data_IF_158396625394
#
_entry.id   IF_158396625394
#
_cell.length_a   1.000
_cell.length_b   1.000
_cell.length_c   1.000
_cell.angle_alpha   90.00
_cell.angle_beta   90.00
_cell.angle_gamma   90.00
#
_symmetry.space_group_name_H-M   'P 1'
#
loop_
_entity.id
_entity.type
_entity.pdbx_description
1 polymer ?
#
# COMPACT_ATOMS: atom_id res chain seq x y z
N UNK A 1 10.56 11.51 -5.41
CA UNK A 1 9.20 11.30 -5.69
C UNK A 1 9.53 10.44 -7.21
N UNK A 2 8.63 10.34 -7.68
CA UNK A 2 8.42 8.82 -8.80
C UNK A 2 7.51 7.36 -8.28
N UNK A 3 8.14 6.61 -9.00
CA UNK A 3 6.98 5.19 -8.71
C UNK A 3 8.36 4.52 -8.34
N UNK A 4 8.36 3.85 -7.19
CA UNK A 4 8.94 3.09 -6.27
C UNK A 4 8.50 1.61 -6.30
N UNK A 5 9.22 0.74 -5.48
CA UNK A 5 8.36 -0.74 -5.38
C UNK A 5 8.85 -0.83 -3.68
N UNK A 6 8.14 -1.62 -2.96
CA UNK A 6 8.59 -1.97 -1.97
C UNK A 6 9.79 -3.22 -2.02
N UNK A 7 11.07 -3.04 -1.19
CA UNK A 7 11.96 -4.02 -1.30
C UNK A 7 11.68 -5.30 -1.12
N UNK A 8 10.56 -5.64 0.28
CA UNK A 8 10.03 -6.74 0.48
C UNK A 8 8.84 -7.15 -0.19
N UNK A 9 8.56 -8.91 -0.52
CA UNK A 9 7.43 -8.94 -1.13
C UNK A 9 6.58 -9.67 0.35
N UNK A 10 6.14 -8.76 1.15
CA UNK A 10 5.77 -9.21 2.26
C UNK A 10 4.10 -8.56 2.53
N UNK A 11 4.03 -8.32 1.41
CA UNK A 11 2.13 -7.26 1.24
C UNK A 11 1.42 -8.11 0.44
N UNK A 12 0.11 -8.03 0.76
CA UNK A 12 -1.01 -8.24 -0.07
C UNK A 12 -1.84 -6.61 -0.68
N UNK A 13 -2.16 -6.07 -1.61
CA UNK A 13 -3.23 -5.37 -2.14
C UNK A 13 -4.33 -5.72 -2.17
N UNK A 14 -5.58 -5.49 -1.67
CA UNK A 14 -7.02 -5.82 -1.76
C UNK A 14 -7.94 -4.62 -2.82
N UNK A 15 -8.63 -4.05 -3.68
CA UNK A 15 -9.84 -3.71 -3.54
C UNK A 15 -11.25 -3.25 -2.38
N UNK A 16 -11.25 -2.78 -2.02
CA UNK A 16 -12.37 -2.48 -0.90
C UNK A 16 -13.68 -2.11 -1.26
N UNK A 17 -14.67 -2.35 -2.03
CA UNK A 17 -15.78 -2.01 -2.58
C UNK A 17 -15.92 -0.90 -3.56
N UNK A 18 -14.73 -1.76 -4.58
CA UNK A 18 -14.14 -0.11 -5.90
C UNK A 18 -14.45 1.01 -5.42
N UNK A 19 -13.40 1.30 -3.98
CA UNK A 19 -13.74 2.75 -3.68
C UNK A 19 -11.95 2.41 -3.25
N UNK A 20 -11.46 2.04 -2.68
CA UNK A 20 -9.73 2.64 -2.58
C UNK A 20 -8.90 0.91 -2.20
N UNK A 21 -7.84 1.15 -1.95
CA UNK A 21 -6.76 -0.40 -1.64
C UNK A 21 -6.69 -0.13 -0.59
N UNK A 22 -6.52 -1.50 0.29
CA UNK A 22 -6.26 -1.79 1.43
C UNK A 22 -4.81 -2.83 1.31
N UNK A 23 -4.15 -2.43 2.04
CA UNK A 23 -2.51 -3.18 2.47
C UNK A 23 -2.57 -3.92 3.24
N UNK A 24 -2.39 -5.49 3.24
CA UNK A 24 -2.39 -6.30 4.59
C UNK A 24 -0.47 -6.54 4.32
N UNK A 25 0.02 -7.41 5.76
CA UNK A 25 0.69 -8.07 5.54
C UNK A 25 0.54 -9.49 5.37
N UNK A 26 1.55 -10.20 4.63
CA UNK A 26 1.52 -11.50 4.01
C UNK A 26 2.64 -11.94 4.53
N UNK A 27 3.29 -12.44 5.96
CA UNK A 27 4.25 -12.49 6.04
C UNK A 27 4.77 -14.63 6.13
N UNK A 28 5.62 -14.35 5.63
CA UNK A 28 6.16 -16.34 5.32
C UNK A 28 4.86 -16.75 4.59
N UNK A 29 4.58 -15.97 3.77
CA UNK A 29 3.30 -16.95 2.73
C UNK A 29 4.42 -16.93 1.27
N UNK A 30 3.89 -17.65 0.79
CA UNK A 30 4.06 -17.60 -0.74
C UNK A 30 3.79 -16.95 -1.64
N UNK A 31 2.80 -15.91 -1.77
CA UNK A 31 1.98 -15.22 -2.53
C UNK A 31 2.02 -13.71 -1.96
N UNK A 32 3.00 -13.96 -1.29
CA UNK A 32 3.62 -11.96 -0.59
C UNK A 32 4.09 -10.86 -1.74
N UNK A 33 3.51 -9.93 -2.02
CA UNK A 33 3.76 -9.11 -2.88
C UNK A 33 4.59 -7.91 -2.73
N UNK A 34 5.46 -7.27 -4.03
CA UNK A 34 6.04 -5.77 -3.33
C UNK A 34 4.57 -4.98 -4.02
N UNK A 35 4.63 -3.99 -3.24
CA UNK A 35 3.73 -3.11 -3.64
C UNK A 35 4.66 -1.67 -4.26
N UNK A 36 3.62 -1.29 -5.98
CA UNK A 36 4.09 -0.16 -6.61
C UNK A 36 3.22 1.06 -6.30
N UNK A 37 4.39 1.82 -5.83
CA UNK A 37 3.12 3.10 -5.78
C UNK A 37 3.91 4.34 -5.82
N UNK A 38 3.68 5.40 -5.37
CA UNK A 38 4.30 6.47 -5.91
C UNK A 38 4.91 7.08 -4.46
N UNK A 39 6.08 7.86 -4.41
CA UNK A 39 6.41 8.90 -3.33
C UNK A 39 6.13 10.28 -3.36
N UNK A 40 5.63 10.83 -2.40
CA UNK A 40 5.38 12.06 -2.11
C UNK A 40 6.13 12.58 -0.74
N UNK A 41 6.70 13.64 -1.03
CA UNK A 41 6.70 14.34 0.46
C UNK A 41 5.43 15.23 0.69
N UNK A 42 5.72 15.39 2.02
CA UNK A 42 4.48 16.08 2.81
C UNK A 42 5.31 16.69 4.01
N UNK A 43 4.92 18.15 4.42
CA UNK A 43 5.44 18.71 5.36
C UNK A 43 5.14 18.11 6.91
N UNK A 44 5.53 18.32 7.96
CA UNK A 44 4.76 17.34 8.95
C UNK A 44 3.41 17.87 9.61
N UNK A 45 3.06 19.04 9.34
CA UNK A 45 1.82 19.39 9.49
C UNK A 45 0.82 18.53 8.47
N UNK A 46 0.73 18.43 6.98
CA UNK A 46 0.16 17.25 6.32
C UNK A 46 0.17 15.81 7.31
N UNK A 47 1.69 15.30 7.42
CA UNK A 47 1.65 14.11 7.92
C UNK A 47 0.99 13.86 9.31
N UNK A 48 0.85 14.89 10.30
CA UNK A 48 0.14 15.02 11.71
C UNK A 48 -1.66 14.60 11.10
N UNK A 49 -1.84 15.19 10.30
CA UNK A 49 -3.69 15.23 9.24
C UNK A 49 -3.67 13.40 8.61
N UNK A 50 -2.71 12.84 7.90
CA UNK A 50 -2.68 11.54 7.54
C UNK A 50 -2.51 10.50 8.60
N UNK A 51 -1.82 10.97 9.17
CA UNK A 51 -1.00 9.66 10.31
C UNK A 51 -2.58 9.48 11.42
N UNK A 52 -3.31 11.02 11.92
CA UNK A 52 -4.02 10.52 12.46
C UNK A 52 -5.96 9.95 11.85
N UNK A 53 -5.83 10.55 10.79
CA UNK A 53 -7.27 10.16 9.83
C UNK A 53 -6.84 8.30 9.66
N UNK A 54 -5.59 7.99 9.15
CA UNK A 54 -4.90 7.15 8.89
C UNK A 54 -5.30 6.17 9.88
N UNK A 55 -4.94 6.48 11.06
CA UNK A 55 -5.59 5.79 12.75
C UNK A 55 -6.58 5.52 13.18
N UNK A 56 -7.39 6.19 12.97
CA UNK A 56 -8.75 6.87 13.27
C UNK A 56 -9.42 5.12 12.23
N UNK A 57 -8.99 5.12 10.88
CA UNK A 57 -9.53 3.82 9.94
C UNK A 57 -8.82 2.39 10.71
N UNK A 58 -8.26 2.49 11.69
CA UNK A 58 -7.56 1.08 11.59
C UNK A 58 -6.03 1.15 10.90
N UNK A 59 -5.94 1.62 10.30
CA UNK A 59 -4.58 1.50 9.49
C UNK A 59 -3.16 1.73 10.63
N UNK A 60 -2.20 1.18 10.12
CA UNK A 60 -0.66 1.62 11.31
C UNK A 60 0.06 1.84 10.28
N UNK A 61 0.84 2.82 11.03
CA UNK A 61 1.71 2.88 9.55
C UNK A 61 3.07 2.13 9.89
N UNK A 62 3.63 2.30 8.75
CA UNK A 62 4.78 1.35 8.58
C UNK A 62 5.99 1.42 7.69
N UNK A 63 6.98 1.81 8.18
CA UNK A 63 8.38 2.11 7.41
C UNK A 63 8.87 1.23 6.41
N UNK A 64 8.94 1.36 5.37
CA UNK A 64 8.99 0.60 4.42
C UNK A 64 10.43 0.66 3.45
N UNK A 65 11.42 0.00 3.32
CA UNK A 65 12.27 0.02 2.78
C UNK A 65 11.95 -0.06 0.97
N UNK A 66 12.18 1.01 0.04
CA UNK A 66 11.71 1.24 -1.16
C UNK A 66 12.56 1.51 -2.11
N UNK A 67 12.83 0.90 -3.32
CA UNK A 67 13.50 0.74 -4.37
C UNK A 67 12.75 1.70 -5.70
N UNK A 68 13.89 2.19 -6.69
CA UNK A 68 13.04 2.64 -8.32
C UNK A 68 14.05 2.30 -8.67
N UNK A 69 13.21 2.37 -10.08
CA UNK A 69 13.82 1.89 -11.41
C UNK A 69 15.22 1.97 -11.54
N UNK A 70 15.90 2.97 -11.03
CA UNK A 70 17.42 3.09 -11.04
C UNK A 70 18.16 2.77 -9.98
N UNK A 71 17.44 1.83 -9.02
CA UNK A 71 18.42 0.99 -7.97
C UNK A 71 18.42 1.65 -6.47
N UNK A 72 17.78 3.24 -6.50
CA UNK A 72 17.98 3.96 -5.40
C UNK A 72 17.18 3.70 -4.41
N UNK A 73 17.48 3.21 -3.14
CA UNK A 73 16.85 2.54 -2.26
C UNK A 73 16.63 3.74 -0.36
N UNK A 74 15.39 4.07 -0.81
CA UNK A 74 15.22 5.24 0.37
C UNK A 74 14.39 4.03 1.68
N UNK A 75 13.16 5.09 2.09
CA UNK A 75 12.52 4.90 2.90
C UNK A 75 11.07 5.66 3.17
N UNK A 76 10.18 4.73 3.38
CA UNK A 76 8.89 5.81 3.15
C UNK A 76 7.83 5.08 3.99
N UNK A 77 6.92 6.28 4.71
CA UNK A 77 6.00 5.49 5.61
C UNK A 77 5.03 5.39 4.67
N UNK A 78 4.43 4.03 4.86
CA UNK A 78 3.07 3.32 4.28
C UNK A 78 2.17 2.73 5.08
N UNK A 79 0.78 3.02 5.28
CA UNK A 79 0.15 2.71 5.89
C UNK A 79 -0.44 1.54 5.68
N UNK A 80 -0.85 0.20 6.84
CA UNK A 80 -1.20 -0.72 6.52
C UNK A 80 -2.11 -1.61 7.61
N UNK A 81 -3.14 -2.20 6.75
CA UNK A 81 -3.74 -2.71 7.61
C UNK A 81 -3.31 -4.21 8.40
N UNK A 82 -3.26 -3.85 9.88
CA UNK A 82 -2.78 -5.13 10.58
C UNK A 82 -4.27 -5.99 11.00
N UNK A 83 -4.82 -5.54 11.09
CA UNK A 83 -6.51 -6.16 11.75
C UNK A 83 -7.45 -6.72 10.59
N UNK A 84 -6.95 -7.42 9.79
CA UNK A 84 -7.20 -8.04 8.58
C UNK A 84 -9.65 -8.74 8.86
N UNK A 85 -8.88 -9.52 10.29
CA UNK A 85 -10.24 -9.68 10.47
C UNK A 85 -10.83 -8.86 10.27
N UNK A 86 -11.18 -7.42 10.74
CA UNK A 86 -11.79 -6.55 10.92
C UNK A 86 -12.65 -5.84 9.65
N UNK A 87 -11.93 -6.53 8.40
CA UNK A 87 -12.28 -5.83 7.07
C UNK A 87 -13.10 -7.26 6.21
N UNK A 88 -14.52 -7.03 5.68
CA UNK A 88 -15.49 -7.91 5.27
C UNK A 88 -15.10 -8.28 4.42
N UNK A 89 -14.44 -9.55 4.22
CA UNK A 89 -14.33 -10.15 3.26
C UNK A 89 -14.81 -9.96 1.63
N UNK A 90 -16.19 -9.92 1.99
CA UNK A 90 -16.93 -10.32 0.63
C UNK A 90 -16.83 -9.44 -0.08
N UNK A 91 -16.48 -7.82 0.56
CA UNK A 91 -16.11 -6.28 -0.03
C UNK A 91 -14.77 -6.83 -0.79
N UNK A 92 -14.34 -7.59 -0.42
CA UNK A 92 -12.55 -7.29 -0.94
C UNK A 92 -12.42 -8.30 -2.71
N UNK A 93 -11.86 -7.99 -2.90
CA UNK A 93 -11.58 -8.03 -4.72
C UNK A 93 -10.35 -7.37 -5.09
N UNK A 94 -9.77 -8.12 -6.43
CA UNK A 94 -8.75 -7.71 -7.20
C UNK A 94 -8.89 -7.04 -7.99
N UNK A 95 -10.09 -6.35 -8.16
CA UNK A 95 -10.84 -5.54 -9.53
C UNK A 95 -9.65 -4.29 -10.17
N UNK A 96 -9.80 -3.58 -9.07
CA UNK A 96 -8.72 -2.17 -9.50
C UNK A 96 -7.03 -2.65 -9.26
N UNK A 97 -6.81 -3.86 -9.09
CA UNK A 97 -5.50 -4.12 -8.44
C UNK A 97 -5.28 -4.76 -9.98
N UNK A 98 -3.91 -4.43 -10.11
CA UNK A 98 -2.98 -4.90 -11.10
C UNK A 98 -1.75 -5.35 -10.78
N UNK A 99 -2.21 -6.70 -10.81
CA UNK A 99 -1.14 -7.99 -10.27
C UNK A 99 -0.07 -7.90 -11.88
N UNK A 100 0.91 -7.72 -11.71
CA UNK A 100 2.49 -8.29 -12.67
C UNK A 100 3.57 -9.10 -11.66
N UNK A 101 4.06 -9.71 -12.38
CA UNK A 101 5.41 -10.55 -11.73
C UNK A 101 5.87 -9.93 -10.62
N UNK A 102 5.69 -10.22 -9.34
CA UNK A 102 6.10 -10.17 -8.18
C UNK A 102 5.32 -8.38 -7.39
N UNK A 103 5.00 -8.01 -8.01
CA UNK A 103 4.33 -7.08 -7.27
C UNK A 103 2.84 -6.41 -7.90
N UNK A 104 2.08 -5.68 -7.16
CA UNK A 104 0.67 -5.67 -7.20
C UNK A 104 0.64 -3.83 -7.53
N UNK A 105 -0.49 -3.07 -7.94
CA UNK A 105 -0.37 -1.79 -8.25
C UNK A 105 -1.91 -1.54 -7.89
N UNK A 106 -2.39 -0.26 -7.21
CA UNK A 106 -3.52 -0.06 -7.77
C UNK A 106 -3.63 0.93 -9.07
N UNK A 107 -4.87 0.50 -9.47
CA UNK A 107 -5.00 1.10 -10.79
C UNK A 107 -5.65 1.94 -10.76
N UNK A 108 -5.19 3.15 -10.40
CA UNK A 108 -5.76 4.52 -10.65
C UNK A 108 -6.07 5.48 -11.71
N UNK A 109 -7.24 5.13 -11.80
CA UNK A 109 -8.32 5.43 -12.23
C UNK A 109 -8.91 7.17 -12.13
N UNK A 110 -8.15 7.74 -12.59
CA UNK A 110 -8.45 9.14 -12.03
C UNK A 110 -8.79 9.38 -13.46
N UNK A 111 -10.40 9.89 -13.23
CA UNK A 111 -10.73 10.49 -14.60
C UNK A 111 -11.27 11.81 -13.96
N UNK A 112 -10.47 12.62 -14.22
CA UNK A 112 -10.84 14.19 -13.65
C UNK A 112 -11.32 14.78 -15.13
#
# INVERSE_FOLDING_TARGET
MGEYFTLYSIFQMRDYANAFPIVFFDYGQANGKSIKGHLYECDVRAMECINQMETNANYTPHIADIINEEGNITNALMFVNCNRGAVIDSQLSLNNIIEEKGYQEWQHSVEL
#
